data_IF_622739588079
#
_entry.id   IF_622739588079
#
_cell.length_a   1.000
_cell.length_b   1.000
_cell.length_c   1.000
_cell.angle_alpha   90.00
_cell.angle_beta   90.00
_cell.angle_gamma   90.00
#
_symmetry.space_group_name_H-M   'P 1'
#
loop_
_entity.id
_entity.type
_entity.pdbx_description
1 polymer ?
#
# COMPACT_ATOMS: atom_id res chain seq x y z
N UNK A 1 -18.50 -13.01 1.28
CA UNK A 1 -17.19 -12.97 0.64
C UNK A 1 -16.65 -11.36 0.95
N UNK A 2 -15.88 -11.00 0.82
CA UNK A 2 -15.05 -9.38 0.66
C UNK A 2 -15.97 -8.84 -0.08
N UNK A 3 -16.23 -9.33 -1.28
CA UNK A 3 -16.98 -8.68 -2.08
C UNK A 3 -18.47 -8.56 -1.92
N UNK A 4 -19.30 -9.16 -0.78
CA UNK A 4 -20.25 -9.62 -0.72
C UNK A 4 -20.13 -9.36 0.80
N UNK A 5 -20.73 -8.86 1.56
CA UNK A 5 -20.59 -9.13 2.78
C UNK A 5 -22.51 -9.72 3.66
N UNK A 6 -22.13 -10.49 4.56
CA UNK A 6 -23.35 -10.87 4.76
C UNK A 6 -23.92 -9.92 6.08
N UNK A 7 -24.15 -8.68 5.73
CA UNK A 7 -24.28 -7.50 6.68
C UNK A 7 -25.45 -7.10 5.92
N UNK A 8 -26.86 -6.65 6.40
CA UNK A 8 -27.34 -5.87 5.39
C UNK A 8 -26.90 -4.14 5.31
N UNK A 9 -27.27 -2.92 4.88
CA UNK A 9 -27.00 -1.62 4.16
C UNK A 9 -27.14 -1.05 5.69
N UNK A 10 -26.30 -0.19 5.52
CA UNK A 10 -26.68 1.02 7.21
C UNK A 10 -26.62 0.20 8.70
N UNK A 11 -25.42 -0.81 8.33
CA UNK A 11 -25.46 -1.97 9.68
C UNK A 11 -24.55 -1.01 11.08
N UNK A 12 -23.22 -0.30 9.88
CA UNK A 12 -22.30 -0.35 10.90
C UNK A 12 -22.16 1.79 10.90
N UNK A 13 -21.09 1.68 12.51
CA UNK A 13 -20.91 3.50 12.20
C UNK A 13 -19.54 3.81 12.03
N UNK A 14 -18.64 2.84 11.94
CA UNK A 14 -17.19 3.08 11.13
C UNK A 14 -17.33 1.29 10.20
N UNK A 15 -16.13 1.82 9.10
CA UNK A 15 -15.67 0.79 8.75
C UNK A 15 -14.20 0.95 8.89
N UNK A 16 -13.28 -0.06 8.79
CA UNK A 16 -11.83 0.23 8.89
C UNK A 16 -10.88 -0.65 7.84
N UNK A 17 -10.65 -0.70 7.23
CA UNK A 17 -9.30 -1.47 6.24
C UNK A 17 -7.88 -0.72 6.77
N UNK A 18 -7.15 -1.83 6.62
CA UNK A 18 -6.01 -2.18 7.08
C UNK A 18 -4.72 -3.04 6.24
N UNK A 19 -3.97 -2.26 5.50
CA UNK A 19 -3.09 -3.07 4.90
C UNK A 19 -3.52 -4.39 3.95
N UNK A 20 -4.62 -4.16 3.04
CA UNK A 20 -5.58 -5.14 2.45
C UNK A 20 -5.76 -4.67 0.94
N UNK A 21 -6.20 -3.46 0.85
CA UNK A 21 -6.70 -2.92 -0.48
C UNK A 21 -5.71 -3.54 -1.60
N UNK A 22 -4.34 -3.19 -1.71
CA UNK A 22 -3.06 -3.62 -2.05
C UNK A 22 -2.97 -4.94 -3.04
N UNK A 23 -3.42 -5.82 -1.90
CA UNK A 23 -3.65 -7.41 -2.04
C UNK A 23 -4.86 -8.30 -2.66
N UNK A 24 -5.93 -7.26 -3.29
CA UNK A 24 -7.09 -8.12 -3.40
C UNK A 24 -7.82 -7.93 -4.60
N UNK A 25 -7.93 -8.46 -5.73
CA UNK A 25 -8.27 -7.92 -7.38
C UNK A 25 -9.40 -7.16 -6.96
N UNK A 26 -9.61 -5.87 -8.11
CA UNK A 26 -11.07 -5.70 -8.31
C UNK A 26 -11.62 -4.64 -6.71
N UNK A 27 -9.97 -3.81 -6.65
CA UNK A 27 -10.37 -2.88 -5.01
C UNK A 27 -11.48 -2.17 -5.33
N UNK A 28 -12.02 -1.41 -6.21
CA UNK A 28 -13.00 -0.77 -6.68
C UNK A 28 -14.02 -1.59 -6.33
N UNK A 29 -14.36 -2.67 -6.51
CA UNK A 29 -15.52 -3.70 -6.09
C UNK A 29 -15.55 -3.55 -4.33
N UNK A 30 -14.78 -3.59 -3.92
CA UNK A 30 -14.50 -3.52 -2.22
C UNK A 30 -15.47 -3.00 -1.88
N UNK A 31 -14.28 -1.37 -2.34
CA UNK A 31 -14.70 -0.44 -1.88
C UNK A 31 -16.06 -0.12 -1.81
N UNK A 32 -16.71 -0.47 -2.81
CA UNK A 32 -18.35 0.05 -3.03
C UNK A 32 -19.03 -0.87 -1.95
N UNK A 33 -18.83 -1.89 -1.97
CA UNK A 33 -19.33 -2.90 -0.86
C UNK A 33 -19.04 -3.21 0.30
N UNK A 34 -18.17 -1.76 0.82
CA UNK A 34 -17.62 -1.30 2.15
C UNK A 34 -18.66 0.10 2.50
N UNK A 35 -18.88 1.00 1.41
CA UNK A 35 -19.52 2.07 1.26
C UNK A 35 -21.16 1.86 1.65
N UNK A 36 -21.23 0.44 1.51
CA UNK A 36 -22.99 0.08 1.30
C UNK A 36 -23.05 -0.26 2.95
N UNK A 37 -22.57 -1.06 3.55
CA UNK A 37 -22.74 -1.89 4.82
C UNK A 37 -22.47 -0.31 5.92
N UNK A 38 -21.90 0.41 5.98
CA UNK A 38 -22.21 1.28 6.82
C UNK A 38 -23.35 2.48 6.87
N UNK A 39 -24.03 2.96 7.89
CA UNK A 39 -25.16 3.57 7.94
C UNK A 39 -24.78 4.97 7.59
N UNK A 40 -25.91 5.99 6.88
CA UNK A 40 -25.37 7.33 6.66
C UNK A 40 -25.22 8.06 7.67
N UNK A 41 -23.63 8.99 7.67
CA UNK A 41 -23.14 9.83 8.34
C UNK A 41 -22.14 8.66 9.10
N UNK A 42 -22.50 7.88 8.92
CA UNK A 42 -20.83 6.78 9.49
C UNK A 42 -19.38 7.00 8.63
N UNK A 43 -18.49 6.57 9.06
CA UNK A 43 -16.86 7.01 8.89
C UNK A 43 -16.46 5.43 8.26
N UNK A 44 -15.85 5.67 6.92
CA UNK A 44 -14.77 5.35 6.51
C UNK A 44 -13.39 4.95 6.64
N UNK A 45 -12.78 4.30 6.69
CA UNK A 45 -11.03 4.77 7.77
C UNK A 45 -10.32 3.58 6.85
N UNK A 46 -9.51 4.11 6.10
CA UNK A 46 -8.60 2.83 4.91
C UNK A 46 -7.23 3.21 5.67
N UNK A 47 -6.11 1.98 5.53
CA UNK A 47 -4.91 2.78 5.31
C UNK A 47 -4.50 1.55 3.91
N UNK A 48 -4.79 2.45 3.40
CA UNK A 48 -4.25 1.58 1.53
C UNK A 48 -2.51 1.52 1.50
N UNK A 49 -2.07 0.42 1.12
CA UNK A 49 -0.65 0.49 0.65
C UNK A 49 -0.75 1.91 -0.81
N UNK A 50 0.61 2.07 -0.79
CA UNK A 50 1.15 2.44 -2.09
C UNK A 50 2.36 2.59 -1.88
N UNK A 51 2.87 1.62 -3.01
CA UNK A 51 4.44 1.00 -2.66
C UNK A 51 5.17 2.14 -3.80
N UNK A 52 4.34 3.10 -4.69
CA UNK A 52 5.48 4.27 -5.25
C UNK A 52 5.23 5.16 -4.07
N UNK A 53 4.82 5.32 -3.10
CA UNK A 53 5.46 6.26 -1.78
C UNK A 53 6.77 5.54 -0.81
N UNK A 54 7.95 4.78 -1.46
CA UNK A 54 8.86 4.23 -0.92
C UNK A 54 9.71 5.12 -1.91
N UNK A 55 10.50 5.73 -0.92
CA UNK A 55 11.49 6.93 -1.38
C UNK A 55 13.04 6.32 -0.53
N UNK A 56 13.99 6.33 -1.44
CA UNK A 56 15.47 6.09 -1.04
C UNK A 56 16.49 6.92 -2.01
N UNK A 57 16.81 7.58 -1.25
CA UNK A 57 18.27 8.35 -1.96
C UNK A 57 19.06 7.16 -2.89
N UNK A 58 19.86 7.76 -3.67
CA UNK A 58 20.21 6.59 -5.11
C UNK A 58 21.17 6.43 -4.84
N UNK A 59 21.60 4.67 -4.53
CA UNK A 59 23.16 4.68 -4.69
C UNK A 59 23.71 3.68 -5.96
N UNK A 60 24.15 2.67 -6.03
CA UNK A 60 24.49 2.11 -7.28
C UNK A 60 23.60 1.61 -8.19
N UNK A 61 22.38 1.23 -7.34
CA UNK A 61 21.12 0.54 -7.84
C UNK A 61 20.34 1.96 -7.40
N UNK A 62 19.26 2.26 -8.48
CA UNK A 62 18.23 3.31 -8.14
C UNK A 62 16.72 2.92 -7.74
N UNK A 63 16.46 2.52 -6.66
CA UNK A 63 15.63 2.29 -5.66
C UNK A 63 13.96 2.99 -6.71
N UNK A 64 13.90 3.75 -7.09
CA UNK A 64 12.85 4.01 -7.52
C UNK A 64 12.46 3.11 -9.09
N UNK A 65 13.34 2.62 -9.42
CA UNK A 65 13.27 1.69 -11.10
C UNK A 65 12.69 0.45 -10.30
N UNK A 66 12.93 0.28 -8.90
CA UNK A 66 12.51 -1.01 -8.43
C UNK A 66 10.83 -0.97 -8.14
N UNK A 67 10.65 0.22 -7.47
CA UNK A 67 9.47 0.45 -7.10
C UNK A 67 8.30 1.02 -8.15
N UNK A 68 9.06 1.07 -8.95
CA UNK A 68 8.01 1.10 -10.26
C UNK A 68 7.70 0.20 -11.01
N UNK A 69 9.13 -0.65 -11.72
CA UNK A 69 8.71 -1.87 -12.30
C UNK A 69 7.98 -2.96 -11.61
N UNK A 70 8.62 -3.53 -10.44
CA UNK A 70 8.08 -4.55 -9.43
C UNK A 70 6.79 -4.66 -8.88
N UNK A 71 6.21 -3.56 -8.33
CA UNK A 71 4.61 -3.77 -8.09
C UNK A 71 3.88 -3.39 -9.46
N UNK A 72 4.08 -2.78 -10.43
CA UNK A 72 3.08 -2.42 -11.84
C UNK A 72 3.24 -3.95 -12.61
N UNK A 73 4.22 -4.99 -12.51
CA UNK A 73 4.58 -5.99 -13.11
C UNK A 73 3.51 -7.05 -11.80
N UNK A 74 3.89 -7.15 -11.05
CA UNK A 74 2.83 -7.72 -10.07
C UNK A 74 1.49 -7.66 -9.97
N UNK A 75 1.09 -6.08 -9.97
CA UNK A 75 -0.43 -6.47 -10.00
C UNK A 75 -0.96 -6.54 -11.35
N UNK A 76 -0.33 -6.70 -12.19
CA UNK A 76 -0.80 -6.92 -13.87
C UNK A 76 -0.70 -8.54 -13.69
N UNK A 77 -0.51 -9.43 -13.10
CA UNK A 77 0.06 -11.12 -12.88
C UNK A 77 -1.27 -10.91 -11.55
N UNK A 78 -1.41 -10.20 -10.73
CA UNK A 78 -2.38 -10.67 -9.58
C UNK A 78 -3.71 -10.26 -9.89
N UNK A 79 -4.07 -9.22 -10.65
CA UNK A 79 -5.31 -7.87 -10.62
C UNK A 79 -5.57 -7.75 -9.61
N UNK A 80 -4.39 -7.09 -9.05
CA UNK A 80 -4.44 -6.32 -8.04
C UNK A 80 -4.10 -5.05 -8.32
N UNK A 81 -3.85 -3.85 -7.35
CA UNK A 81 -3.40 -2.72 -7.27
C UNK A 81 -2.28 -2.47 -6.37
N UNK A 82 -1.37 -2.25 -6.40
CA UNK A 82 0.03 -2.13 -5.57
C UNK A 82 -0.37 -0.66 -5.53
N UNK A 83 -0.92 0.38 -6.18
CA UNK A 83 -0.75 1.98 -6.00
C UNK A 83 -2.06 2.29 -5.22
N UNK A 84 -3.28 1.34 -5.27
CA UNK A 84 -4.14 1.71 -4.64
C UNK A 84 -4.19 2.43 -4.07
N UNK A 85 -3.49 3.24 -3.26
CA UNK A 85 -3.43 4.26 -1.80
C UNK A 85 -3.42 5.47 -2.56
N UNK A 86 -3.26 6.01 -3.45
CA UNK A 86 -3.37 7.43 -4.43
C UNK A 86 -4.76 7.44 -5.32
N UNK A 87 -5.12 5.97 -5.50
CA UNK A 87 -6.48 6.00 -6.27
C UNK A 87 -7.62 6.14 -5.33
N UNK A 88 -7.51 5.43 -4.05
CA UNK A 88 -8.62 5.55 -3.26
C UNK A 88 -9.67 6.86 -2.95
N UNK A 89 -8.80 7.65 -3.23
CA UNK A 89 -9.11 9.39 -2.85
C UNK A 89 -10.56 9.34 -4.49
N UNK A 90 -10.15 9.52 -5.64
CA UNK A 90 -11.11 9.26 -6.56
C UNK A 90 -12.12 8.01 -6.65
N UNK A 91 -11.74 6.91 -6.53
CA UNK A 91 -12.44 5.69 -5.78
C UNK A 91 -13.98 5.90 -4.91
N UNK A 92 -13.47 7.06 -3.74
CA UNK A 92 -14.19 7.55 -2.68
C UNK A 92 -15.55 8.57 -3.40
N UNK A 93 -15.07 9.40 -3.94
CA UNK A 93 -15.38 10.31 -4.70
C UNK A 93 -16.24 10.04 -5.46
N UNK A 94 -16.32 8.96 -6.67
CA UNK A 94 -16.90 8.66 -7.43
C UNK A 94 -18.38 7.73 -7.07
N UNK A 95 -17.85 6.90 -5.96
CA UNK A 95 -19.07 6.49 -5.00
C UNK A 95 -19.40 7.38 -4.23
N UNK A 96 -19.59 8.73 -4.49
CA UNK A 96 -20.53 9.87 -3.49
C UNK A 96 -20.35 9.81 -2.29
N UNK A 97 -19.21 9.54 -1.63
CA UNK A 97 -18.67 9.85 -0.52
C UNK A 97 -18.29 11.09 -0.02
N UNK A 98 -18.68 11.87 1.03
CA UNK A 98 -18.27 12.85 1.32
C UNK A 98 -17.25 13.24 2.67
N UNK A 99 -16.82 14.33 2.77
CA UNK A 99 -15.76 14.36 3.87
C UNK A 99 -14.49 13.78 3.74
N UNK A 100 -14.02 13.34 2.64
CA UNK A 100 -12.64 12.65 2.24
C UNK A 100 -11.58 13.02 2.36
N UNK A 101 -11.06 13.07 3.22
CA UNK A 101 -9.41 13.30 3.94
C UNK A 101 -8.66 12.21 3.43
N UNK A 102 -7.48 12.80 3.00
CA UNK A 102 -6.16 12.13 2.79
C UNK A 102 -4.69 12.51 3.85
N UNK A 103 -4.40 12.00 4.99
CA UNK A 103 -3.07 12.04 5.82
C UNK A 103 -2.00 10.72 5.40
N UNK A 104 -0.81 10.91 5.64
CA UNK A 104 0.13 10.08 5.53
C UNK A 104 0.70 9.82 7.44
N UNK A 105 1.14 8.18 7.50
CA UNK A 105 1.77 7.61 8.46
C UNK A 105 3.18 7.72 7.70
N UNK A 106 3.98 8.37 8.19
CA UNK A 106 5.31 8.47 7.77
C UNK A 106 6.42 7.32 8.85
N UNK A 107 6.64 6.45 8.35
CA UNK A 107 8.06 5.46 7.98
C UNK A 107 9.24 6.24 7.49
N UNK A 108 10.06 6.28 8.45
CA UNK A 108 11.43 7.06 7.88
C UNK A 108 12.47 6.76 9.07
N UNK A 109 13.56 6.94 8.32
CA UNK A 109 14.85 6.66 9.75
C UNK A 109 15.16 7.58 10.50
N UNK A 110 14.11 8.73 10.58
CA UNK A 110 14.41 9.39 11.97
C UNK A 110 13.51 9.53 13.25
N UNK A 111 12.27 9.19 11.83
CA UNK A 111 10.93 8.77 13.19
C UNK A 111 10.80 7.57 13.86
N UNK A 112 11.43 6.80 12.91
CA UNK A 112 11.36 5.12 13.62
C UNK A 112 12.80 4.51 13.75
N UNK A 113 12.77 3.61 14.95
CA UNK A 113 13.70 2.51 15.01
C UNK A 113 14.34 2.06 13.75
N UNK A 114 15.36 2.16 13.43
CA UNK A 114 15.67 1.91 11.53
C UNK A 114 15.61 0.07 11.67
N UNK A 115 16.14 -0.29 12.84
CA UNK A 115 15.80 -1.70 12.87
C UNK A 115 14.29 -2.41 12.27
N UNK A 116 13.22 -1.55 13.41
CA UNK A 116 12.21 -1.87 12.87
C UNK A 116 11.58 -1.55 11.00
N UNK A 117 12.43 -0.30 10.64
CA UNK A 117 11.64 0.13 9.14
C UNK A 117 12.51 -1.53 8.45
N UNK A 118 14.04 -1.65 8.72
CA UNK A 118 14.96 -2.96 8.20
C UNK A 118 14.16 -3.78 8.24
N UNK A 119 13.32 -4.66 9.67
CA UNK A 119 12.37 -6.11 8.93
C UNK A 119 11.31 -6.05 8.71
N UNK A 120 10.74 -4.54 8.23
CA UNK A 120 9.69 -4.59 7.05
C UNK A 120 9.86 -4.75 5.99
N UNK A 121 11.80 -4.50 5.54
CA UNK A 121 12.12 -4.89 3.91
C UNK A 121 12.21 -6.04 4.20
N UNK A 122 13.19 -6.73 5.03
CA UNK A 122 13.48 -7.85 5.44
C UNK A 122 12.37 -9.00 4.81
N UNK A 123 10.92 -8.95 5.54
CA UNK A 123 9.71 -9.33 5.74
C UNK A 123 9.37 -9.82 3.87
N UNK A 124 9.59 -8.26 3.36
CA UNK A 124 9.53 -8.12 1.94
C UNK A 124 10.40 -9.28 1.29
N UNK A 125 11.80 -9.02 1.32
CA UNK A 125 11.96 -10.02 0.73
C UNK A 125 12.04 -11.00 0.75
N UNK A 126 12.10 -11.89 1.62
CA UNK A 126 11.71 -12.88 2.14
C UNK A 126 10.48 -13.45 1.62
N UNK A 127 9.14 -12.91 1.45
CA UNK A 127 8.39 -13.41 1.32
C UNK A 127 8.14 -13.09 -0.26
N UNK A 128 8.12 -12.01 -0.77
CA UNK A 128 8.04 -11.91 -2.08
C UNK A 128 9.49 -11.20 -3.58
N UNK A 129 10.51 -12.05 -2.85
CA UNK A 129 11.22 -11.86 -4.29
C UNK A 129 11.11 -13.05 -5.38
N UNK A 130 10.87 -14.55 -4.98
CA UNK A 130 10.47 -15.05 -5.85
C UNK A 130 9.53 -14.92 -7.17
N UNK A 131 8.13 -14.41 -6.22
CA UNK A 131 6.98 -13.78 -6.90
C UNK A 131 7.60 -12.50 -7.95
N UNK A 132 8.16 -11.93 -7.41
CA UNK A 132 8.96 -10.28 -8.19
C UNK A 132 9.28 -11.14 -9.73
N UNK A 133 10.49 -11.73 -8.96
CA UNK A 133 11.29 -12.65 -10.08
C UNK A 133 10.64 -13.05 -11.12
N UNK A 134 9.44 -13.67 -10.70
CA UNK A 134 8.98 -14.68 -11.55
C UNK A 134 7.75 -13.22 -12.28
N UNK A 135 7.27 -12.92 -12.26
CA UNK A 135 6.05 -11.63 -12.84
C UNK A 135 6.87 -10.69 -13.55
N UNK A 136 7.99 -10.33 -12.65
CA UNK A 136 8.96 -8.64 -13.93
C UNK A 136 9.82 -9.08 -14.34
N UNK A 137 10.32 -7.84 -14.86
CA UNK A 137 11.89 -8.13 -15.70
C UNK A 137 13.01 -8.45 -14.76
N UNK A 138 12.55 -8.40 -13.55
CA UNK A 138 13.96 -8.51 -13.04
C UNK A 138 14.34 -9.86 -13.09
N UNK A 139 15.56 -10.25 -12.25
CA UNK A 139 16.09 -11.61 -12.29
C UNK A 139 16.32 -11.61 -10.70
N UNK A 140 15.58 -12.50 -9.86
CA UNK A 140 16.03 -13.09 -9.10
C UNK A 140 17.33 -12.63 -8.33
N UNK A 141 18.54 -12.29 -8.29
CA UNK A 141 19.55 -11.83 -8.21
C UNK A 141 19.54 -10.14 -7.97
N UNK A 142 18.73 -9.97 -8.98
CA UNK A 142 18.88 -8.09 -9.40
C UNK A 142 17.33 -8.21 -8.59
N UNK A 143 16.49 -8.63 -8.18
CA UNK A 143 15.52 -8.22 -6.66
C UNK A 143 16.03 -8.19 -5.62
N UNK A 144 17.32 -9.41 -5.24
CA UNK A 144 17.52 -9.56 -3.49
C UNK A 144 18.77 -8.76 -3.47
N UNK A 145 19.40 -7.99 -5.09
CA UNK A 145 20.53 -7.01 -4.85
C UNK A 145 19.66 -5.41 -4.38
N UNK A 146 18.43 -5.19 -4.89
CA UNK A 146 17.55 -3.83 -4.72
C UNK A 146 17.38 -4.27 -3.29
N UNK A 147 16.85 -4.91 -2.77
CA UNK A 147 16.36 -5.55 -1.40
C UNK A 147 17.62 -4.93 -0.21
N UNK A 148 18.68 -5.82 -1.00
CA UNK A 148 20.40 -5.61 -0.17
C UNK A 148 20.23 -4.10 0.36
N UNK A 149 20.84 -3.55 -0.76
CA UNK A 149 21.06 -1.97 -0.88
C UNK A 149 20.14 -1.85 -0.20
N UNK A 150 18.98 -1.35 -0.54
CA UNK A 150 17.63 -0.21 0.66
C UNK A 150 17.68 -0.86 1.86
N UNK A 151 17.99 -1.99 2.48
CA UNK A 151 18.37 -2.60 3.60
C UNK A 151 19.48 -2.22 4.11
N UNK A 152 20.70 -2.12 3.54
CA UNK A 152 21.98 -1.09 3.93
C UNK A 152 21.95 0.07 3.77
N UNK A 153 21.18 0.97 2.94
CA UNK A 153 20.45 2.64 3.10
C UNK A 153 20.03 2.23 4.08
N UNK A 154 18.62 1.95 5.08
CA UNK A 154 17.72 2.04 5.93
C UNK A 154 19.21 2.06 7.33
N UNK A 155 20.23 0.75 7.32
CA UNK A 155 21.08 0.86 8.27
C UNK A 155 22.50 1.76 8.29
N UNK A 156 22.51 2.42 7.09
CA UNK A 156 23.34 3.57 7.06
C UNK A 156 23.02 4.59 7.69
N UNK A 157 23.60 4.85 9.20
CA UNK A 157 23.02 6.88 10.19
C UNK A 157 23.23 7.90 8.72
N UNK A 158 24.18 7.59 8.26
CA UNK A 158 23.83 9.04 7.19
C UNK A 158 22.92 9.35 6.15
N UNK A 159 22.12 8.30 5.59
CA UNK A 159 21.18 8.06 4.58
C UNK A 159 19.63 8.73 5.63
N UNK A 160 19.08 9.05 4.56
CA UNK A 160 17.35 8.42 4.82
C UNK A 160 16.52 7.69 3.62
N UNK A 161 15.73 6.84 4.19
CA UNK A 161 14.46 6.50 3.43
C UNK A 161 13.54 7.06 3.73
N UNK A 162 12.36 7.20 3.40
CA UNK A 162 11.12 7.30 3.80
C UNK A 162 10.16 6.27 2.89
N UNK A 163 8.55 5.62 3.67
CA UNK A 163 7.79 5.40 3.36
C UNK A 163 6.51 5.78 3.88
N UNK A 164 5.94 6.91 2.89
CA UNK A 164 4.53 7.33 3.06
C UNK A 164 3.51 6.46 3.43
N UNK A 165 2.57 6.14 4.07
CA UNK A 165 1.49 5.25 4.36
C UNK A 165 0.04 5.97 3.90
N UNK A 166 -0.34 5.73 3.31
CA UNK A 166 -1.71 6.78 3.09
C UNK A 166 -2.95 6.54 3.98
N UNK A 167 -3.31 7.13 4.53
CA UNK A 167 -4.64 6.95 5.54
C UNK A 167 -5.57 8.08 4.56
N UNK A 168 -7.03 7.13 4.56
CA UNK A 168 -7.94 7.81 4.10
C UNK A 168 -9.22 7.31 4.93
N UNK A 169 -10.04 8.94 4.91
CA UNK A 169 -11.00 8.70 5.40
C UNK A 169 -11.97 9.39 4.77
N UNK A 170 -13.43 9.18 5.07
CA UNK A 170 -14.67 9.23 4.05
C UNK A 170 -15.81 9.74 5.50
N UNK A 171 -16.89 10.05 5.05
CA UNK A 171 -17.77 9.57 5.08
C UNK A 171 -19.42 9.10 4.48
N UNK A 172 -20.21 8.73 4.66
CA UNK A 172 -21.04 7.93 3.96
C UNK A 172 -21.96 9.05 3.64
N UNK A 173 -23.09 9.45 2.68
CA UNK A 173 -23.81 10.81 2.72
C UNK A 173 -25.19 10.27 3.69
#
# INVERSE_FOLDING_TARGET
TIYGLDAADGTFDLTVWRHVLHSIPRPDRVMAERARVPRPGARLHLIPEDYGMLHFQRGRLNPRDFWHEAPEAFGEKTDTDLFIGRDSFEILDRLGLSDIAVDYVIVDTVRVPRQIFVEILEAWRDGYTDSIAEYSRLSRAEVEAYFAQMIDDIRNPHRYAVWMVPVVSARVP
#
